data_IF_414249096334
#
_entry.id   IF_414249096334
#
_cell.length_a   1.000
_cell.length_b   1.000
_cell.length_c   1.000
_cell.angle_alpha   90.00
_cell.angle_beta   90.00
_cell.angle_gamma   90.00
#
_symmetry.space_group_name_H-M   'P 1'
#
loop_
_entity.id
_entity.type
_entity.pdbx_description
1 polymer ?
#
# COMPACT_ATOMS: atom_id res chain seq x y z
N UNK A 1 24.18 19.25 8.26
CA UNK A 1 23.39 18.17 7.49
C UNK A 1 22.51 18.95 6.41
N UNK A 2 21.97 18.32 5.44
CA UNK A 2 21.14 18.87 4.83
C UNK A 2 19.50 18.05 5.47
N UNK A 3 18.71 18.72 5.69
CA UNK A 3 17.30 17.82 6.75
C UNK A 3 16.85 16.93 5.72
N UNK A 4 16.53 15.52 6.35
CA UNK A 4 15.66 14.67 5.44
C UNK A 4 13.90 15.25 5.98
N UNK A 5 13.28 14.50 4.84
CA UNK A 5 12.12 14.72 5.09
C UNK A 5 11.49 13.17 4.62
N UNK A 6 9.76 13.17 5.11
CA UNK A 6 9.42 12.31 4.51
C UNK A 6 9.38 11.54 3.01
N UNK A 7 9.53 10.25 3.09
CA UNK A 7 9.33 9.48 1.29
C UNK A 7 8.29 8.43 2.05
N UNK A 8 7.56 7.85 0.62
CA UNK A 8 7.00 6.37 0.51
C UNK A 8 7.40 5.68 1.78
N UNK A 9 6.59 5.42 2.43
CA UNK A 9 6.80 4.29 3.59
C UNK A 9 6.95 4.56 5.40
N UNK A 10 7.65 6.30 5.08
CA UNK A 10 8.20 7.01 6.21
C UNK A 10 9.04 5.59 7.38
N UNK A 11 10.10 5.24 7.19
CA UNK A 11 11.12 4.25 7.95
C UNK A 11 10.36 2.58 7.91
N UNK A 12 9.56 2.54 7.54
CA UNK A 12 9.15 1.27 7.08
C UNK A 12 10.27 0.37 6.23
N UNK A 13 10.52 0.81 5.06
CA UNK A 13 11.19 0.11 3.97
C UNK A 13 12.44 -0.13 4.41
N UNK A 14 13.44 1.01 4.95
CA UNK A 14 14.65 0.76 5.91
C UNK A 14 14.72 -0.60 6.97
N UNK A 15 13.20 -0.22 7.95
CA UNK A 15 13.74 -1.41 8.83
C UNK A 15 13.23 -2.26 8.06
N UNK A 16 12.30 -2.67 7.30
CA UNK A 16 11.89 -4.16 6.82
C UNK A 16 13.11 -4.30 5.71
N UNK A 17 14.16 -3.88 4.93
CA UNK A 17 15.19 -4.40 4.28
C UNK A 17 16.56 -4.79 5.31
N UNK A 18 16.46 -4.18 6.76
CA UNK A 18 17.46 -4.87 7.56
C UNK A 18 16.58 -5.89 8.56
N UNK A 19 15.52 -6.43 8.55
CA UNK A 19 14.98 -6.85 9.02
C UNK A 19 15.21 -8.27 7.87
N UNK A 20 14.65 -8.39 7.02
CA UNK A 20 14.48 -9.32 5.68
C UNK A 20 16.15 -9.78 5.12
N UNK A 21 17.30 -9.08 4.98
CA UNK A 21 18.56 -9.25 5.34
C UNK A 21 18.70 -10.29 6.83
N UNK A 22 18.64 -9.84 7.49
CA UNK A 22 19.04 -10.56 8.35
C UNK A 22 18.41 -12.15 8.43
N UNK A 23 17.16 -12.62 7.95
CA UNK A 23 15.82 -13.48 7.72
C UNK A 23 17.03 -14.07 6.68
N UNK A 24 17.19 -13.46 5.57
CA UNK A 24 18.12 -13.99 4.95
C UNK A 24 19.51 -15.02 5.07
N UNK A 25 19.91 -13.89 5.75
CA UNK A 25 21.51 -14.62 6.53
C UNK A 25 21.04 -16.02 7.49
N UNK A 26 19.97 -16.13 8.52
CA UNK A 26 19.78 -17.02 9.29
C UNK A 26 18.90 -18.11 8.44
N UNK A 27 18.42 -17.93 6.84
CA UNK A 27 18.36 -19.38 5.90
C UNK A 27 19.39 -19.81 5.91
N UNK A 28 20.48 -19.09 4.96
CA UNK A 28 21.82 -19.54 4.81
C UNK A 28 22.62 -20.48 5.68
N UNK A 29 22.62 -19.90 6.84
CA UNK A 29 23.16 -20.28 8.14
C UNK A 29 22.80 -21.59 8.45
N UNK A 30 21.44 -21.80 8.40
CA UNK A 30 20.56 -23.13 9.15
C UNK A 30 20.14 -23.62 8.06
N UNK A 31 21.19 -23.54 6.54
CA UNK A 31 20.68 -24.14 5.24
C UNK A 31 18.83 -24.54 4.79
N UNK A 32 17.95 -23.47 5.29
CA UNK A 32 16.65 -23.46 4.75
C UNK A 32 16.28 -23.01 3.90
N UNK A 33 15.06 -23.25 3.33
CA UNK A 33 15.03 -22.29 2.09
C UNK A 33 14.64 -21.18 2.60
N UNK A 34 14.48 -20.31 1.66
CA UNK A 34 14.25 -18.88 2.39
C UNK A 34 12.77 -18.16 2.39
N UNK A 35 12.02 -18.96 1.61
CA UNK A 35 10.92 -18.79 1.62
C UNK A 35 10.21 -20.25 2.85
N UNK A 36 11.08 -20.98 3.20
CA UNK A 36 10.32 -22.05 4.24
C UNK A 36 10.39 -21.20 5.68
N UNK A 37 11.86 -20.53 6.09
CA UNK A 37 12.02 -19.61 7.13
C UNK A 37 11.22 -18.78 7.28
N UNK A 38 10.28 -18.23 6.43
CA UNK A 38 9.34 -17.09 6.66
C UNK A 38 7.81 -17.94 6.58
N UNK A 39 7.51 -18.74 6.48
CA UNK A 39 6.41 -19.35 6.70
C UNK A 39 6.37 -20.13 8.26
N UNK A 40 7.36 -20.30 8.76
CA UNK A 40 7.58 -20.79 10.19
C UNK A 40 7.68 -19.24 10.99
N UNK A 41 7.95 -18.31 10.35
CA UNK A 41 8.19 -16.72 11.43
C UNK A 41 7.05 -16.07 11.15
N UNK A 42 6.38 -16.19 9.94
CA UNK A 42 4.96 -15.32 9.61
C UNK A 42 4.69 -14.90 10.61
N UNK A 43 3.60 -13.62 10.83
CA UNK A 43 2.99 -13.44 11.56
C UNK A 43 1.05 -13.84 11.32
N UNK A 44 0.11 -14.36 12.23
CA UNK A 44 -0.84 -14.94 12.34
C UNK A 44 -1.86 -14.16 12.97
N UNK A 45 -2.97 -14.68 12.92
CA UNK A 45 -4.34 -14.19 13.68
C UNK A 45 -3.82 -14.14 15.62
N UNK A 46 -4.10 -12.99 15.73
CA UNK A 46 -3.59 -13.31 17.82
C UNK A 46 -2.28 -13.39 17.61
N UNK A 47 -1.12 -13.18 16.29
CA UNK A 47 0.24 -13.00 17.22
C UNK A 47 0.35 -11.44 17.77
N UNK A 48 1.26 -11.76 19.06
CA UNK A 48 1.72 -10.74 19.76
C UNK A 48 2.46 -9.72 18.72
N UNK A 49 2.39 -8.53 18.62
CA UNK A 49 3.12 -7.63 17.39
C UNK A 49 3.64 -6.80 18.59
N UNK A 50 4.54 -6.02 18.18
CA UNK A 50 5.53 -5.18 18.45
C UNK A 50 4.77 -3.73 19.70
N UNK A 51 3.78 -3.60 19.58
CA UNK A 51 2.75 -2.61 20.50
C UNK A 51 2.32 -3.91 21.37
N UNK A 52 2.74 -5.20 21.96
CA UNK A 52 2.19 -6.29 22.63
C UNK A 52 0.93 -6.14 22.46
N UNK A 53 -0.03 -6.13 21.71
CA UNK A 53 -1.46 -6.22 21.62
C UNK A 53 -1.75 -7.64 20.52
N UNK A 54 -2.20 -8.35 20.77
CA UNK A 54 -2.53 -9.54 19.60
C UNK A 54 -2.81 -8.93 18.28
N UNK A 55 -2.97 -9.29 17.50
CA UNK A 55 -2.91 -8.76 15.74
C UNK A 55 -4.74 -9.23 15.76
N UNK A 56 -5.58 -8.56 14.97
CA UNK A 56 -6.99 -8.97 14.94
C UNK A 56 -6.96 -10.02 13.78
N UNK A 57 -7.92 -10.65 13.53
CA UNK A 57 -8.53 -11.57 12.71
C UNK A 57 -8.08 -11.42 10.91
N UNK A 58 -7.77 -11.57 10.40
CA UNK A 58 -7.54 -11.42 9.07
C UNK A 58 -5.87 -10.95 8.22
N UNK A 59 -5.36 -11.40 9.20
CA UNK A 59 -3.68 -11.17 9.17
C UNK A 59 -3.49 -12.32 7.72
N UNK A 60 -3.30 -11.88 6.28
CA UNK A 60 -3.00 -12.12 5.17
C UNK A 60 -1.72 -12.63 5.02
N UNK A 61 -0.56 -12.37 6.02
CA UNK A 61 0.77 -12.80 5.35
C UNK A 61 1.00 -14.15 5.38
N UNK A 62 0.67 -14.94 5.49
CA UNK A 62 0.85 -16.75 5.14
C UNK A 62 0.26 -17.10 3.98
N UNK A 63 -0.89 -16.53 3.05
CA UNK A 63 -1.53 -16.21 2.22
C UNK A 63 -0.80 -15.94 0.88
N UNK A 64 -0.88 -14.52 1.48
CA UNK A 64 0.51 -14.11 0.44
C UNK A 64 2.06 -14.35 0.56
N UNK A 65 2.90 -14.95 0.77
CA UNK A 65 4.01 -15.40 1.32
C UNK A 65 3.71 -17.01 -0.01
N UNK A 66 2.48 -17.96 0.09
CA UNK A 66 1.86 -18.68 -0.55
C UNK A 66 2.01 -18.19 -1.90
N UNK A 67 1.05 -17.30 -2.27
CA UNK A 67 0.87 -16.86 -3.34
C UNK A 67 1.90 -16.15 -4.25
N UNK A 68 2.73 -15.45 -3.79
CA UNK A 68 4.33 -14.76 -3.96
C UNK A 68 4.94 -15.76 -4.22
N UNK A 69 5.15 -17.36 -4.18
CA UNK A 69 5.94 -17.96 -3.25
C UNK A 69 5.58 -19.23 -5.08
N UNK A 70 4.41 -18.78 -5.30
CA UNK A 70 3.81 -19.94 -6.46
C UNK A 70 4.35 -19.25 -7.57
N UNK A 71 3.62 -17.80 -7.46
CA UNK A 71 3.81 -16.89 -8.86
C UNK A 71 5.25 -16.70 -9.59
N UNK A 72 5.77 -17.03 -8.31
CA UNK A 72 7.52 -16.54 -8.89
C UNK A 72 8.26 -18.20 -8.94
N UNK A 73 7.45 -19.29 -8.84
CA UNK A 73 8.01 -20.47 -9.02
C UNK A 73 9.08 -20.30 -7.99
N UNK A 74 9.14 -20.49 -6.92
CA UNK A 74 10.63 -20.42 -5.52
C UNK A 74 10.88 -21.97 -5.82
N UNK A 75 10.03 -23.21 -5.84
CA UNK A 75 10.32 -24.37 -6.01
C UNK A 75 10.98 -24.56 -6.72
N UNK A 76 10.66 -24.20 -8.41
CA UNK A 76 11.36 -24.75 -8.98
C UNK A 76 12.75 -24.35 -9.75
N UNK A 77 13.88 -24.84 -10.26
CA UNK A 77 14.87 -24.50 -9.94
C UNK A 77 15.30 -23.41 -11.56
N UNK A 78 15.75 -22.52 -10.73
CA UNK A 78 16.31 -21.40 -11.55
C UNK A 78 16.21 -21.59 -13.24
N UNK A 79 15.78 -20.65 -14.09
CA UNK A 79 16.17 -20.31 -15.51
C UNK A 79 17.11 -20.08 -15.74
N UNK A 80 17.96 -20.31 -16.53
CA UNK A 80 18.87 -19.62 -17.13
C UNK A 80 19.09 -18.13 -17.30
N UNK A 81 20.17 -17.01 -17.23
CA UNK A 81 20.26 -15.97 -17.38
C UNK A 81 20.03 -15.69 -19.04
N UNK A 82 19.52 -14.69 -19.47
CA UNK A 82 19.08 -14.48 -21.09
C UNK A 82 19.70 -13.14 -20.94
N UNK A 83 20.16 -12.86 -22.25
CA UNK A 83 20.73 -11.32 -22.96
C UNK A 83 19.78 -10.62 -22.67
N UNK A 84 19.70 -9.42 -21.66
CA UNK A 84 18.84 -8.10 -22.10
C UNK A 84 19.90 -6.99 -21.94
N UNK A 85 19.67 -5.96 -22.51
CA UNK A 85 19.71 -4.47 -22.51
C UNK A 85 18.57 -3.74 -21.76
N UNK A 86 19.56 -2.67 -20.86
CA UNK A 86 18.59 -2.01 -20.26
C UNK A 86 18.22 -0.77 -21.15
N UNK A 87 18.83 -0.53 -22.26
CA UNK A 87 18.63 0.93 -22.95
C UNK A 87 18.11 -0.04 -24.46
N UNK A 88 16.90 0.48 -25.27
CA UNK A 88 17.00 -0.37 -26.14
C UNK A 88 17.96 -0.04 -27.47
N UNK A 89 18.75 1.19 -27.30
CA UNK A 89 19.50 1.64 -28.25
C UNK A 89 20.80 0.63 -27.84
N UNK A 90 21.05 0.05 -26.86
CA UNK A 90 22.45 -1.20 -26.60
C UNK A 90 21.94 -2.37 -26.87
N UNK A 91 23.65 -3.12 -27.46
CA UNK A 91 23.34 -4.20 -27.55
C UNK A 91 23.51 -4.87 -25.60
N UNK A 92 22.71 -6.22 -26.39
CA UNK A 92 22.39 -6.90 -25.14
C UNK A 92 23.90 -7.90 -24.62
N UNK A 93 24.28 -7.11 -23.27
CA UNK A 93 25.67 -8.29 -22.37
C UNK A 93 25.26 -9.67 -22.58
N UNK A 94 25.91 -10.39 -23.78
CA UNK A 94 26.12 -11.85 -23.94
C UNK A 94 26.76 -12.87 -22.83
N UNK A 95 27.50 -12.18 -21.89
CA UNK A 95 28.74 -12.69 -21.54
C UNK A 95 28.74 -12.84 -19.94
N UNK A 96 29.17 -13.64 -19.08
CA UNK A 96 28.70 -13.64 -17.42
C UNK A 96 27.64 -13.51 -16.97
N UNK A 97 26.53 -13.37 -17.71
CA UNK A 97 24.62 -13.61 -16.96
C UNK A 97 24.72 -14.07 -16.35
N UNK A 98 24.65 -13.43 -14.42
CA UNK A 98 23.83 -14.11 -13.47
C UNK A 98 22.17 -13.45 -13.38
N UNK A 99 21.59 -14.72 -12.67
CA UNK A 99 20.28 -14.29 -12.34
C UNK A 99 20.26 -14.65 -11.17
N UNK A 100 19.27 -14.07 -10.38
CA UNK A 100 19.35 -14.46 -8.99
C UNK A 100 17.90 -14.48 -8.64
N UNK A 101 16.71 -15.00 -7.86
CA UNK A 101 15.82 -15.09 -7.19
C UNK A 101 15.85 -14.85 -5.60
N UNK A 102 15.36 -13.83 -5.45
CA UNK A 102 14.93 -13.08 -4.09
C UNK A 102 13.49 -13.24 -3.39
N UNK A 103 13.44 -13.58 -2.23
CA UNK A 103 11.95 -13.68 -1.12
C UNK A 103 12.31 -12.41 -0.18
N UNK A 104 11.37 -11.62 -0.23
CA UNK A 104 10.79 -10.88 0.79
C UNK A 104 9.64 -10.50 1.41
N UNK A 105 9.53 -9.99 2.52
CA UNK A 105 7.81 -10.03 2.97
C UNK A 105 7.80 -9.07 4.34
N UNK A 106 6.55 -8.31 4.48
CA UNK A 106 6.55 -7.43 5.08
C UNK A 106 5.29 -6.96 5.02
N UNK A 107 5.28 -6.37 6.26
CA UNK A 107 3.71 -5.77 6.79
C UNK A 107 3.36 -4.21 7.04
N UNK A 108 3.03 -3.46 6.51
CA UNK A 108 2.80 -2.44 6.68
C UNK A 108 1.59 -1.71 7.23
N UNK A 109 1.06 -1.01 8.56
CA UNK A 109 0.30 -0.39 8.68
C UNK A 109 -0.08 0.79 7.90
N UNK A 110 -1.68 1.32 8.01
CA UNK A 110 -2.20 2.40 7.80
C UNK A 110 -2.48 3.35 8.63
N UNK A 111 -2.74 4.78 8.88
CA UNK A 111 -2.87 5.70 9.46
C UNK A 111 -1.33 6.05 10.13
N UNK A 112 -1.57 7.13 10.98
CA UNK A 112 -0.33 8.06 11.88
C UNK A 112 -0.24 7.22 12.72
N UNK A 113 1.16 7.47 13.11
CA UNK A 113 1.46 6.37 14.31
C UNK A 113 1.42 7.43 15.74
N UNK A 114 1.30 6.62 16.79
CA UNK A 114 1.25 6.79 17.92
C UNK A 114 0.23 7.76 18.36
N UNK A 115 -0.79 6.72 17.98
CA UNK A 115 -2.00 6.97 18.29
C UNK A 115 -2.55 8.49 18.00
N UNK A 116 -1.99 9.21 17.21
CA UNK A 116 -2.41 10.22 16.81
C UNK A 116 -3.93 10.74 16.30
N UNK A 117 -5.12 11.38 16.75
CA UNK A 117 -6.08 11.48 16.21
C UNK A 117 -6.09 11.56 14.75
N UNK A 118 -6.91 10.71 13.78
CA UNK A 118 -7.08 10.82 12.64
C UNK A 118 -8.80 11.67 12.56
N UNK A 119 -8.56 12.49 11.35
CA UNK A 119 -9.88 13.40 11.03
C UNK A 119 -9.60 13.27 9.85
N UNK A 120 -11.14 13.36 9.18
CA UNK A 120 -11.33 13.28 7.74
C UNK A 120 -12.77 14.26 7.51
N UNK A 121 -12.94 14.69 6.99
CA UNK A 121 -14.53 15.67 6.46
C UNK A 121 -15.10 15.31 5.29
N UNK A 122 -15.55 14.90 4.94
CA UNK A 122 -16.36 15.18 3.69
C UNK A 122 -17.84 16.42 3.75
N UNK A 123 -18.67 17.03 2.89
CA UNK A 123 -19.50 17.57 2.73
C UNK A 123 -20.35 17.07 1.79
N UNK A 124 -21.61 16.44 1.59
CA UNK A 124 -22.48 16.40 0.23
C UNK A 124 -23.70 17.40 0.52
N UNK A 125 -23.85 18.34 -1.17
CA UNK A 125 -25.03 18.54 -1.15
C UNK A 125 -25.89 18.52 -1.64
N UNK A 126 -27.31 17.67 -1.63
CA UNK A 126 -28.13 17.18 -2.43
C UNK A 126 -28.85 17.98 -2.94
N UNK A 127 -29.39 18.18 -4.47
CA UNK A 127 -29.96 18.83 -5.34
C UNK A 127 -30.83 18.13 -5.93
N UNK A 128 -32.25 18.51 -6.24
CA UNK A 128 -33.20 18.34 -7.05
C UNK A 128 -34.58 18.66 -6.45
N UNK A 129 -35.70 18.20 -7.17
CA UNK A 129 -36.99 18.52 -6.53
C UNK A 129 -37.78 17.50 -5.79
N UNK A 130 -38.11 17.90 -4.78
CA UNK A 130 -38.55 16.84 -4.12
C UNK A 130 -37.86 16.08 -3.44
N UNK A 131 -38.23 14.62 -2.88
CA UNK A 131 -37.78 13.51 -1.61
C UNK A 131 -36.34 12.58 -2.54
N UNK A 132 -36.58 13.00 -3.69
CA UNK A 132 -35.29 12.08 -4.59
C UNK A 132 -34.11 13.20 -5.23
N UNK A 133 -32.91 13.43 -4.79
CA UNK A 133 -32.04 13.69 -5.49
C UNK A 133 -31.70 13.48 -6.84
N UNK A 134 -31.37 14.38 -7.50
CA UNK A 134 -30.90 14.26 -8.77
C UNK A 134 -29.67 14.34 -9.48
N UNK A 135 -28.86 15.55 -8.67
CA UNK A 135 -27.08 15.08 -8.38
C UNK A 135 -26.67 15.60 -6.77
N UNK A 136 -25.24 15.88 -7.00
CA UNK A 136 -25.00 16.13 -5.76
C UNK A 136 -23.53 17.32 -5.95
N UNK A 137 -23.56 18.20 -4.81
CA UNK A 137 -22.11 18.66 -4.98
C UNK A 137 -21.47 17.71 -3.60
N UNK A 138 -20.54 17.50 -3.83
CA UNK A 138 -18.91 16.94 -3.10
C UNK A 138 -17.78 17.48 -2.81
N UNK A 139 -17.74 18.08 -1.53
CA UNK A 139 -16.74 19.05 -1.28
C UNK A 139 -15.71 17.83 -0.21
N UNK A 140 -14.38 17.92 -0.63
CA UNK A 140 -12.99 17.06 0.23
C UNK A 140 -11.72 17.76 0.05
N UNK A 141 -11.43 17.88 1.24
CA UNK A 141 -9.85 18.40 1.62
C UNK A 141 -8.81 17.54 1.05
N UNK A 142 -8.93 16.37 0.63
CA UNK A 142 -7.92 15.53 0.18
C UNK A 142 -6.96 16.02 -0.65
N UNK A 143 -5.67 16.19 -0.34
CA UNK A 143 -4.86 16.27 -2.18
C UNK A 143 -4.75 15.21 -2.75
N UNK A 144 -5.21 14.75 -4.04
CA UNK A 144 -4.63 14.03 -5.25
C UNK A 144 -3.14 14.54 -5.64
N UNK A 145 -1.79 14.12 -5.51
CA UNK A 145 -0.96 13.58 -6.05
C UNK A 145 -0.35 12.64 -7.25
N UNK A 146 -1.11 12.19 -7.73
CA UNK A 146 -1.58 11.27 -8.53
C UNK A 146 -1.65 9.60 -8.42
N UNK A 147 -1.98 9.84 -6.91
CA UNK A 147 -2.64 8.21 -6.63
C UNK A 147 -3.99 7.75 -6.63
N UNK A 148 -4.94 8.99 -7.59
CA UNK A 148 -6.22 8.51 -7.70
C UNK A 148 -7.03 8.65 -6.84
N UNK A 149 -6.97 9.59 -5.32
CA UNK A 149 -7.55 10.06 -4.52
C UNK A 149 -9.16 10.29 -4.98
N UNK A 150 -9.19 11.29 -5.59
CA UNK A 150 -10.10 12.11 -6.02
C UNK A 150 -11.30 11.23 -6.52
N UNK A 151 -10.46 10.55 -7.66
CA UNK A 151 -11.66 9.32 -8.58
C UNK A 151 -12.55 8.71 -7.23
N UNK A 152 -11.59 8.01 -6.76
CA UNK A 152 -11.89 7.00 -4.82
C UNK A 152 -13.06 7.71 -4.36
N UNK A 153 -12.90 9.00 -4.16
CA UNK A 153 -13.98 9.50 -3.56
C UNK A 153 -15.33 10.23 -4.04
N UNK A 154 -15.09 10.49 -5.55
CA UNK A 154 -16.44 10.50 -6.33
C UNK A 154 -17.16 9.20 -6.29
N UNK A 155 -16.16 8.15 -6.98
CA UNK A 155 -17.10 7.16 -6.52
C UNK A 155 -17.90 6.63 -5.23
N UNK A 156 -16.87 6.79 -4.48
CA UNK A 156 -17.39 6.67 -2.36
C UNK A 156 -19.56 7.77 -2.52
N UNK A 157 -19.05 8.92 -3.34
CA UNK A 157 -20.20 9.59 -2.75
C UNK A 157 -21.55 9.46 -3.42
N UNK A 158 -21.12 8.75 -4.79
CA UNK A 158 -21.86 8.54 -5.50
C UNK A 158 -22.35 7.14 -5.34
N UNK A 159 -21.51 6.04 -4.81
CA UNK A 159 -22.36 4.64 -3.78
C UNK A 159 -22.72 5.09 -2.87
N UNK A 160 -23.02 6.49 -2.31
CA UNK A 160 -23.32 6.71 -0.74
C UNK A 160 -24.77 7.54 -1.30
N UNK A 161 -24.88 8.14 -2.17
CA UNK A 161 -25.96 9.02 -2.54
C UNK A 161 -26.86 8.18 -3.35
N UNK A 162 -26.58 7.04 -3.59
CA UNK A 162 -27.01 6.57 -4.72
C UNK A 162 -27.54 6.70 -6.04
N UNK A 163 -26.25 8.13 -6.65
CA UNK A 163 -26.54 8.59 -8.03
C UNK A 163 -25.56 8.01 -8.80
N UNK A 164 -25.46 8.26 -10.49
CA UNK A 164 -24.75 8.10 -11.15
C UNK A 164 -23.67 8.90 -10.81
N UNK A 165 -22.78 8.34 -11.36
CA UNK A 165 -21.01 9.04 -10.85
C UNK A 165 -21.18 10.62 -11.54
N UNK A 166 -21.44 10.67 -12.78
CA UNK A 166 -21.39 12.00 -13.42
C UNK A 166 -22.41 12.91 -12.70
N UNK A 167 -23.16 12.19 -12.21
CA UNK A 167 -24.20 13.55 -11.08
C UNK A 167 -23.45 13.87 -10.49
N UNK A 168 -22.22 13.36 -9.53
CA UNK A 168 -21.50 13.47 -8.52
C UNK A 168 -20.83 15.01 -8.96
N UNK A 169 -20.93 16.56 -8.41
CA UNK A 169 -19.96 17.43 -8.78
C UNK A 169 -18.96 17.96 -7.59
N UNK A 170 -17.68 17.32 -7.65
CA UNK A 170 -16.83 17.34 -6.94
C UNK A 170 -15.99 18.95 -6.90
N UNK A 171 -15.38 19.31 -5.23
CA UNK A 171 -14.79 20.59 -5.31
C UNK A 171 -13.62 20.17 -4.16
N UNK A 172 -12.63 19.97 -4.49
CA UNK A 172 -11.58 19.76 -4.08
C UNK A 172 -10.36 20.66 -3.35
N UNK A 173 -9.86 19.85 -1.93
CA UNK A 173 -8.49 20.71 -1.93
C UNK A 173 -8.41 22.68 -1.79
N UNK A 174 -9.63 22.94 -1.49
CA UNK A 174 -10.40 24.49 -1.22
C UNK A 174 -10.18 24.75 0.42
N UNK A 175 -9.40 25.43 0.52
CA UNK A 175 -9.59 25.32 2.66
C UNK A 175 -10.74 26.48 2.98
N UNK A 176 -11.35 27.39 2.05
CA UNK A 176 -12.68 27.82 2.52
C UNK A 176 -13.83 26.90 2.64
N UNK A 177 -14.17 25.86 1.63
CA UNK A 177 -15.00 24.95 1.76
C UNK A 177 -14.93 23.86 2.17
N UNK A 178 -14.32 23.06 1.93
CA UNK A 178 -13.62 21.75 1.73
C UNK A 178 -13.37 21.10 3.13
N UNK A 179 -13.53 21.77 3.86
CA UNK A 179 -12.93 21.36 5.77
C UNK A 179 -11.78 20.87 5.80
N UNK A 180 -11.00 19.47 6.58
CA UNK A 180 -10.25 19.02 6.84
C UNK A 180 -10.19 17.31 6.73
N UNK A 181 -8.97 17.28 5.78
CA UNK A 181 -9.14 15.66 5.69
C UNK A 181 -7.53 14.96 6.34
N UNK A 182 -6.83 16.07 7.32
CA UNK A 182 -5.31 15.85 7.45
C UNK A 182 -4.20 16.06 5.98
N UNK A 183 -3.10 16.06 6.51
CA UNK A 183 -2.24 15.27 5.55
C UNK A 183 -2.67 14.63 4.53
N UNK A 184 -2.11 14.76 3.31
CA UNK A 184 -2.24 13.82 2.12
C UNK A 184 -0.90 12.39 2.66
N UNK A 185 -1.22 11.65 3.55
CA UNK A 185 0.24 11.05 3.92
C UNK A 185 -0.40 8.93 4.47
N UNK A 186 0.63 8.75 4.75
CA UNK A 186 0.17 7.93 5.71
C UNK A 186 -0.41 6.48 5.29
N UNK A 187 -1.14 6.64 3.52
CA UNK A 187 -1.55 5.92 3.22
C UNK A 187 -2.98 5.88 3.22
N UNK A 188 -3.32 6.71 4.14
CA UNK A 188 -4.82 6.81 4.73
C UNK A 188 -5.99 7.07 3.67
N UNK A 189 -5.57 7.86 3.07
CA UNK A 189 -6.51 8.76 2.54
C UNK A 189 -7.78 8.03 1.98
N UNK A 190 -8.21 7.61 1.33
CA UNK A 190 -9.21 6.64 1.12
C UNK A 190 -9.52 5.28 1.89
N UNK A 191 -9.12 5.30 2.77
CA UNK A 191 -9.47 4.99 3.73
C UNK A 191 -10.39 5.46 4.83
N UNK A 192 -10.03 6.68 5.06
CA UNK A 192 -10.95 7.71 5.72
C UNK A 192 -11.83 8.42 5.58
N UNK A 193 -11.59 8.53 3.73
CA UNK A 193 -12.43 9.24 3.45
C UNK A 193 -14.23 8.89 3.42
#
# INVERSE_FOLDING_TARGET
AVPGGAFRGFGGPQGSFVAEMQMNRLAEALGIDPVEIRRRNTLRDGSIGITQAPLPAGVTLPQVIEACAEAAQFGEPMRDAEPFSPFASLAPATDDLLRGRGFACSYKNVGFSFGFPERCEAEIILHGDGDTPEWAEFFHAGADVGQGAHTAFVQMAAEATGLPIESVKATFSDTSTTGDSGSASASRLTFMA
#
